data_IF_013625188960
#
_entry.id   IF_013625188960
#
_cell.length_a   1.000
_cell.length_b   1.000
_cell.length_c   1.000
_cell.angle_alpha   90.00
_cell.angle_beta   90.00
_cell.angle_gamma   90.00
#
_symmetry.space_group_name_H-M   'P 1'
#
loop_
_entity.id
_entity.type
_entity.pdbx_description
1 polymer ?
#
# COMPACT_ATOMS: atom_id res chain seq x y z
N UNK A 1 -7.06 -46.34 3.54
CA UNK A 1 -7.31 -45.25 2.45
C UNK A 1 -7.49 -44.23 2.50
N UNK A 2 -6.16 -43.55 2.75
CA UNK A 2 -5.78 -41.87 3.28
C UNK A 2 -6.02 -41.46 2.18
N UNK A 3 -6.99 -40.33 1.72
CA UNK A 3 -6.73 -39.55 0.36
C UNK A 3 -5.84 -38.28 1.21
N UNK A 4 -4.42 -38.16 0.70
CA UNK A 4 -4.20 -36.99 1.06
C UNK A 4 -4.73 -35.39 0.46
N UNK A 5 -4.52 -34.78 1.55
CA UNK A 5 -4.85 -33.17 1.45
C UNK A 5 -3.64 -32.64 0.25
N UNK A 6 -3.79 -32.69 -1.11
CA UNK A 6 -3.11 -31.84 -1.74
C UNK A 6 -2.93 -30.39 -1.04
N UNK A 7 -1.94 -29.93 -0.79
CA UNK A 7 -1.40 -28.39 -0.77
C UNK A 7 -1.47 -27.48 -1.93
N UNK A 8 -2.39 -27.21 -2.60
CA UNK A 8 -2.54 -26.54 -3.48
C UNK A 8 -1.96 -25.50 -3.45
N UNK A 9 -1.26 -24.82 -2.67
CA UNK A 9 -0.53 -23.34 -2.34
C UNK A 9 1.25 -23.80 -2.50
N UNK A 10 1.72 -24.93 -2.81
CA UNK A 10 3.22 -25.24 -3.29
C UNK A 10 3.01 -25.46 -4.43
N UNK A 11 2.92 -23.99 -5.37
CA UNK A 11 3.32 -23.59 -6.71
C UNK A 11 4.72 -23.20 -6.65
N UNK A 12 5.84 -23.96 -6.56
CA UNK A 12 7.20 -23.53 -7.35
C UNK A 12 6.80 -22.84 -8.46
N UNK A 13 7.43 -21.30 -7.54
CA UNK A 13 6.86 -19.92 -8.54
C UNK A 13 8.95 -19.56 -8.69
N UNK A 14 9.59 -20.14 -8.24
CA UNK A 14 10.96 -19.70 -7.93
C UNK A 14 11.66 -19.40 -9.15
N UNK A 15 11.42 -19.99 -10.63
CA UNK A 15 12.30 -20.00 -11.65
C UNK A 15 12.27 -18.83 -12.30
N UNK A 16 11.64 -18.46 -12.64
CA UNK A 16 10.45 -17.25 -13.73
C UNK A 16 11.33 -15.75 -13.37
N UNK A 17 12.10 -15.35 -12.31
CA UNK A 17 11.89 -14.05 -11.42
C UNK A 17 13.65 -13.63 -11.51
N UNK A 18 14.56 -14.57 -12.09
CA UNK A 18 15.97 -14.50 -11.97
C UNK A 18 16.52 -14.06 -13.40
N UNK A 19 15.66 -13.80 -14.18
CA UNK A 19 16.43 -12.76 -15.51
C UNK A 19 16.61 -11.43 -14.96
N UNK A 20 17.97 -10.98 -15.04
CA UNK A 20 18.69 -10.16 -14.88
C UNK A 20 17.82 -8.97 -15.02
N UNK A 21 17.68 -7.93 -14.62
CA UNK A 21 16.84 -6.72 -15.07
C UNK A 21 17.92 -6.44 -16.14
N UNK A 22 16.93 -5.75 -17.42
CA UNK A 22 17.59 -5.06 -18.57
C UNK A 22 18.56 -3.96 -17.90
N UNK A 23 19.36 -3.23 -18.54
CA UNK A 23 20.45 -2.44 -17.74
C UNK A 23 19.45 -0.77 -17.98
N UNK A 24 19.65 -0.61 -17.20
CA UNK A 24 19.12 0.97 -17.07
C UNK A 24 19.48 2.07 -18.00
N UNK A 25 18.48 2.74 -18.83
CA UNK A 25 18.54 3.67 -19.62
C UNK A 25 18.58 4.99 -18.86
N UNK A 26 19.63 6.07 -20.24
CA UNK A 26 19.68 7.33 -19.47
C UNK A 26 18.38 7.89 -18.93
N UNK A 27 17.46 7.68 -19.68
CA UNK A 27 16.00 8.13 -19.22
C UNK A 27 15.73 8.01 -17.55
N UNK A 28 16.09 6.29 -17.83
CA UNK A 28 15.67 5.94 -16.13
C UNK A 28 16.72 6.51 -15.11
N UNK A 29 17.71 6.61 -15.86
CA UNK A 29 18.73 7.12 -14.32
C UNK A 29 18.42 8.74 -14.41
N UNK A 30 17.77 9.49 -15.33
CA UNK A 30 17.79 11.09 -15.22
C UNK A 30 16.45 10.59 -14.21
N UNK A 31 15.69 9.88 -14.19
CA UNK A 31 14.13 9.67 -13.67
C UNK A 31 14.31 9.27 -12.11
N UNK A 32 15.22 8.58 -12.01
CA UNK A 32 15.87 7.83 -10.37
C UNK A 32 16.26 8.91 -9.78
N UNK A 33 17.01 10.41 -10.02
CA UNK A 33 17.92 11.31 -9.52
C UNK A 33 16.98 11.89 -9.25
N UNK A 34 15.81 12.87 -10.41
CA UNK A 34 15.26 13.14 -9.99
C UNK A 34 14.09 13.16 -8.70
N UNK A 35 14.08 11.78 -8.60
CA UNK A 35 12.79 11.43 -7.49
C UNK A 35 13.59 11.07 -6.13
N UNK A 36 15.36 10.82 -6.47
CA UNK A 36 16.07 11.29 -5.14
C UNK A 36 15.90 12.73 -4.91
N UNK A 37 16.04 14.09 -5.52
CA UNK A 37 16.45 14.81 -5.62
C UNK A 37 14.85 15.55 -4.91
N UNK A 38 13.93 15.21 -5.37
CA UNK A 38 12.16 15.02 -4.36
C UNK A 38 12.12 15.09 -3.69
N UNK A 39 12.92 13.79 -2.98
CA UNK A 39 12.47 12.71 -1.78
C UNK A 39 13.56 13.52 -0.63
N UNK A 40 14.78 14.10 -1.42
CA UNK A 40 15.45 14.92 -0.43
C UNK A 40 15.21 16.28 -0.28
N UNK A 41 14.35 17.10 -0.97
CA UNK A 41 13.76 18.43 -0.48
C UNK A 41 12.62 18.26 0.05
N UNK A 42 11.51 16.90 -0.09
CA UNK A 42 10.75 16.58 0.97
C UNK A 42 11.46 16.40 2.50
N UNK A 43 12.53 15.76 2.67
CA UNK A 43 12.80 15.42 3.90
C UNK A 43 13.07 16.69 4.66
N UNK A 44 13.99 17.49 3.67
CA UNK A 44 14.48 18.96 4.59
C UNK A 44 13.70 19.41 5.02
N UNK A 45 12.31 19.76 4.29
CA UNK A 45 11.11 20.40 3.97
C UNK A 45 10.13 19.44 6.04
N UNK A 46 10.18 18.59 5.89
CA UNK A 46 9.72 17.54 6.93
C UNK A 46 10.50 17.66 7.92
N UNK A 47 11.81 17.85 8.27
CA UNK A 47 12.52 18.02 9.55
C UNK A 47 12.25 19.20 10.02
N UNK A 48 12.05 20.72 9.30
CA UNK A 48 11.11 21.81 9.96
C UNK A 48 9.67 21.92 10.18
N UNK A 49 8.42 21.13 9.63
CA UNK A 49 7.72 20.85 9.86
C UNK A 49 7.13 19.99 11.13
N UNK A 50 6.08 20.78 12.23
CA UNK A 50 5.21 19.63 12.88
C UNK A 50 4.46 19.17 12.22
N UNK A 51 4.34 17.42 12.64
CA UNK A 51 3.57 17.13 11.25
C UNK A 51 2.86 15.69 12.38
N UNK A 52 2.90 15.61 13.78
CA UNK A 52 2.51 15.28 14.68
C UNK A 52 1.02 15.10 14.59
N UNK A 53 -0.01 15.57 14.83
CA UNK A 53 -1.06 15.69 14.55
C UNK A 53 -1.96 15.03 13.39
N UNK A 54 -0.53 14.69 11.71
CA UNK A 54 -0.97 14.17 10.68
C UNK A 54 -0.78 13.02 10.80
N UNK A 55 0.45 12.63 11.80
CA UNK A 55 0.84 11.29 12.79
C UNK A 55 -0.11 10.93 12.93
N UNK A 56 -0.79 11.34 14.21
CA UNK A 56 -2.13 11.29 14.82
C UNK A 56 -3.05 10.94 14.52
N UNK A 57 -3.62 11.30 13.03
CA UNK A 57 -4.76 11.09 12.50
C UNK A 57 -4.55 9.93 11.74
N UNK A 58 -3.31 8.85 11.76
CA UNK A 58 -3.28 7.17 11.40
C UNK A 58 -3.48 7.32 9.96
N UNK A 59 -3.59 8.35 9.06
CA UNK A 59 -4.28 8.12 7.39
C UNK A 59 -3.00 7.10 6.72
N UNK A 60 -1.72 7.36 7.22
CA UNK A 60 -0.53 6.48 6.65
C UNK A 60 0.21 6.46 7.68
N UNK A 61 0.31 5.03 8.30
CA UNK A 61 1.40 4.70 8.82
C UNK A 61 2.21 2.80 9.01
N UNK A 62 3.24 2.99 9.48
CA UNK A 62 3.72 1.99 9.81
C UNK A 62 3.04 1.00 11.05
N UNK A 63 2.81 0.30 10.63
CA UNK A 63 2.23 -1.38 11.56
C UNK A 63 3.55 -1.45 12.93
N UNK A 64 3.34 -1.75 13.99
CA UNK A 64 4.36 -2.09 14.75
C UNK A 64 5.06 -3.56 14.64
N UNK A 65 4.00 -4.12 14.34
CA UNK A 65 5.20 -5.28 14.33
C UNK A 65 5.53 -5.92 12.33
N UNK A 66 6.29 -6.68 12.19
CA UNK A 66 6.47 -6.95 10.91
C UNK A 66 5.42 -7.68 10.15
N UNK A 67 5.11 -8.68 9.04
CA UNK A 67 4.56 -9.77 8.86
C UNK A 67 5.34 -11.22 9.02
N UNK A 68 5.01 -12.17 9.20
CA UNK A 68 5.60 -13.84 9.22
C UNK A 68 6.88 -13.45 8.32
N UNK A 69 6.50 -13.32 7.36
CA UNK A 69 8.48 -12.95 6.60
C UNK A 69 9.22 -11.86 7.05
N UNK A 70 8.52 -10.89 7.93
CA UNK A 70 9.85 -10.04 8.40
C UNK A 70 9.82 -8.97 7.52
N UNK A 71 8.71 -8.75 6.72
CA UNK A 71 8.77 -7.63 5.92
C UNK A 71 7.50 -6.50 6.59
N UNK A 72 8.03 -5.17 6.57
CA UNK A 72 7.10 -4.35 6.87
C UNK A 72 6.23 -4.10 6.52
N UNK A 73 5.19 -3.51 7.35
CA UNK A 73 3.09 -3.34 7.07
C UNK A 73 3.51 -2.05 6.96
N UNK A 74 3.24 -1.29 5.56
CA UNK A 74 2.27 0.15 5.16
C UNK A 74 1.21 -0.12 5.24
N UNK A 75 0.11 0.89 5.94
CA UNK A 75 -1.36 1.04 6.27
C UNK A 75 -1.53 2.12 5.63
N UNK A 76 -2.58 2.06 4.71
CA UNK A 76 -2.91 3.58 4.21
C UNK A 76 -4.76 3.55 4.02
N UNK A 77 -5.39 4.43 5.15
CA UNK A 77 -6.60 4.66 4.96
C UNK A 77 -7.32 5.77 4.27
N UNK A 78 -8.13 5.01 3.10
CA UNK A 78 -8.12 6.50 2.42
C UNK A 78 -9.17 6.95 2.75
N UNK A 79 -10.19 7.06 3.40
CA UNK A 79 -11.20 7.88 3.91
C UNK A 79 -10.09 9.17 5.08
N UNK A 80 -9.09 8.54 5.95
CA UNK A 80 -8.45 9.47 6.32
C UNK A 80 -7.40 10.55 5.59
N UNK A 81 -6.67 9.84 4.66
CA UNK A 81 -6.22 10.51 3.42
C UNK A 81 -7.15 11.58 2.71
N UNK A 82 -8.16 11.11 2.62
CA UNK A 82 -9.11 11.62 1.47
C UNK A 82 -9.44 13.37 2.50
N UNK A 83 -9.78 13.00 3.75
CA UNK A 83 -10.07 14.01 5.03
C UNK A 83 -8.72 14.88 4.84
N UNK A 84 -7.93 14.62 5.23
CA UNK A 84 -6.47 15.68 5.14
C UNK A 84 -6.16 16.14 3.76
N UNK A 85 -6.37 15.53 2.40
CA UNK A 85 -6.58 16.48 1.02
C UNK A 85 -7.66 17.07 0.73
N UNK A 86 -8.43 17.03 1.62
CA UNK A 86 -9.81 18.44 1.21
C UNK A 86 -9.14 19.42 2.10
N UNK A 87 -8.81 19.08 3.26
CA UNK A 87 -8.62 20.08 4.52
C UNK A 87 -7.15 20.86 3.82
N UNK A 88 -6.22 20.40 2.73
CA UNK A 88 -5.62 20.76 2.13
C UNK A 88 -3.91 20.59 2.89
N UNK A 89 -3.64 19.59 3.59
CA UNK A 89 -2.79 19.04 4.40
C UNK A 89 -2.02 18.14 3.46
N UNK A 90 -1.74 18.10 2.09
CA UNK A 90 -1.13 17.27 1.38
C UNK A 90 0.38 17.06 1.67
N UNK A 91 0.85 18.22 1.79
CA UNK A 91 1.97 18.90 2.09
C UNK A 91 2.78 18.40 3.47
N UNK A 92 1.55 18.35 4.36
CA UNK A 92 1.75 17.73 5.68
C UNK A 92 2.15 16.33 5.72
N UNK A 93 1.35 15.71 5.29
CA UNK A 93 1.39 14.61 5.02
C UNK A 93 2.18 14.11 4.13
N UNK A 94 2.65 14.25 3.19
CA UNK A 94 3.72 13.77 1.78
C UNK A 94 4.93 13.96 3.29
N UNK A 95 5.57 14.61 3.85
CA UNK A 95 6.14 14.86 4.99
C UNK A 95 6.38 14.13 5.86
N UNK A 96 5.17 13.84 6.88
CA UNK A 96 5.04 12.98 7.55
C UNK A 96 5.31 11.60 7.33
N UNK A 97 5.37 11.23 6.03
CA UNK A 97 4.85 9.95 5.61
C UNK A 97 6.83 9.67 4.68
N UNK A 98 7.38 10.71 4.53
CA UNK A 98 8.86 10.55 3.87
C UNK A 98 9.59 10.58 5.09
N UNK A 99 9.57 11.62 6.26
CA UNK A 99 10.25 11.34 7.76
C UNK A 99 9.56 9.96 8.69
N UNK A 100 8.40 9.43 8.93
CA UNK A 100 8.34 8.09 9.46
C UNK A 100 9.03 6.69 8.80
N UNK A 101 8.73 7.15 7.50
CA UNK A 101 9.48 5.62 6.62
C UNK A 101 10.66 5.85 6.00
N UNK A 102 11.25 6.62 6.61
CA UNK A 102 12.58 6.45 6.69
C UNK A 102 13.49 5.49 6.56
N UNK A 103 13.85 4.19 5.64
CA UNK A 103 14.58 3.09 5.99
C UNK A 103 13.22 2.37 5.82
N UNK A 104 12.11 2.41 5.38
CA UNK A 104 11.26 1.17 4.84
C UNK A 104 11.92 0.65 3.70
N UNK A 105 12.64 1.11 2.63
CA UNK A 105 12.78 0.70 1.90
C UNK A 105 14.27 0.16 1.69
N UNK A 106 15.10 0.33 2.98
CA UNK A 106 15.85 -0.18 3.18
C UNK A 106 15.97 -1.81 3.74
N UNK A 107 14.68 -2.25 4.40
CA UNK A 107 14.57 -3.21 5.02
C UNK A 107 14.78 -4.67 3.32
N UNK A 108 15.82 -5.69 3.76
CA UNK A 108 16.43 -6.51 2.32
C UNK A 108 15.04 -7.19 1.77
N UNK A 109 14.17 -7.43 2.87
CA UNK A 109 12.55 -8.01 2.42
C UNK A 109 11.68 -7.21 2.20
N UNK A 110 11.81 -6.50 1.78
CA UNK A 110 11.35 -5.01 1.29
C UNK A 110 9.68 -4.78 2.08
N UNK A 111 8.92 -4.68 2.09
CA UNK A 111 7.49 -4.11 2.42
C UNK A 111 6.34 -4.37 1.62
N UNK A 112 5.38 -4.29 2.36
CA UNK A 112 3.93 -4.65 2.07
C UNK A 112 2.71 -3.32 2.12
N UNK A 113 1.94 -3.22 1.75
CA UNK A 113 0.89 -1.94 1.74
C UNK A 113 -0.40 -2.70 2.03
N UNK A 114 -1.06 -2.21 2.92
CA UNK A 114 -2.42 -2.36 3.29
C UNK A 114 -3.34 -1.55 2.96
N UNK A 115 -4.34 -1.15 1.48
CA UNK A 115 -4.64 0.08 1.36
C UNK A 115 -6.09 -0.38 2.09
N UNK A 116 -7.06 0.39 2.82
CA UNK A 116 -8.37 0.43 2.94
C UNK A 116 -9.47 1.50 2.35
N UNK A 117 -10.00 0.98 1.49
CA UNK A 117 -10.55 1.49 0.97
C UNK A 117 -12.04 2.07 1.47
N UNK A 118 -12.50 1.10 2.25
CA UNK A 118 -14.11 1.13 2.61
C UNK A 118 -14.30 2.87 3.43
N UNK A 119 -15.35 2.82 3.08
CA UNK A 119 -15.61 4.32 3.94
C UNK A 119 -15.34 5.82 3.61
N UNK A 120 -14.65 5.54 2.36
CA UNK A 120 -14.46 6.88 1.69
C UNK A 120 -15.23 7.51 0.84
N UNK A 121 -15.89 8.33 1.11
CA UNK A 121 -16.99 8.64 0.10
C UNK A 121 -17.38 8.34 -1.46
N UNK A 122 -17.94 7.59 -1.84
CA UNK A 122 -18.73 6.99 -3.52
C UNK A 122 -17.69 7.83 -3.95
N UNK A 123 -16.46 7.78 -4.39
CA UNK A 123 -16.15 8.06 -6.05
C UNK A 123 -14.50 8.59 -6.04
N UNK A 124 -14.23 9.03 -5.01
CA UNK A 124 -12.79 9.29 -4.16
C UNK A 124 -11.92 8.24 -3.98
N UNK A 125 -10.99 7.67 -5.34
CA UNK A 125 -9.76 7.20 -5.30
C UNK A 125 -9.06 8.51 -5.59
N UNK A 126 -7.73 8.60 -4.24
CA UNK A 126 -6.39 9.24 -4.82
C UNK A 126 -5.74 9.59 -6.03
N UNK A 127 -5.56 11.08 -6.17
CA UNK A 127 -5.80 11.21 -7.85
C UNK A 127 -4.42 10.77 -8.11
N UNK A 128 -3.84 10.27 -9.63
CA UNK A 128 -2.70 9.41 -9.26
C UNK A 128 -1.61 10.42 -9.45
N UNK A 129 -1.75 11.87 -8.85
CA UNK A 129 -0.77 12.66 -8.96
C UNK A 129 -0.19 12.35 -7.23
N UNK A 130 -1.42 12.14 -6.57
CA UNK A 130 -0.88 11.76 -5.12
C UNK A 130 -0.40 10.65 -4.98
N UNK A 131 -0.74 9.72 -5.20
CA UNK A 131 -0.49 8.25 -5.67
C UNK A 131 1.21 8.18 -6.32
N UNK A 132 1.51 9.05 -6.84
CA UNK A 132 3.33 9.30 -7.96
C UNK A 132 3.93 10.05 -6.53
N UNK A 133 3.47 11.05 -5.98
CA UNK A 133 3.87 12.19 -4.59
C UNK A 133 4.11 11.03 -3.14
N UNK A 134 3.02 10.30 -2.91
CA UNK A 134 3.26 9.28 -2.09
C UNK A 134 4.45 8.28 -2.30
N UNK A 135 4.38 7.46 -3.48
CA UNK A 135 5.38 6.89 -3.51
C UNK A 135 7.00 7.59 -3.65
N UNK A 136 7.24 8.75 -3.93
CA UNK A 136 8.49 9.48 -3.87
C UNK A 136 8.45 9.85 -2.42
N UNK A 137 7.79 9.63 -1.93
CA UNK A 137 7.73 10.02 0.06
C UNK A 137 7.70 8.95 0.71
N UNK A 138 7.74 7.48 0.02
CA UNK A 138 7.43 6.50 0.54
C UNK A 138 9.42 5.53 0.62
N UNK A 139 10.09 6.30 -0.83
CA UNK A 139 11.26 5.91 -0.97
C UNK A 139 11.67 5.83 -2.13
N UNK A 140 12.73 5.80 -3.09
CA UNK A 140 13.37 5.32 -4.14
C UNK A 140 13.09 3.95 -4.70
N UNK A 141 12.55 3.98 -5.78
CA UNK A 141 11.79 2.60 -6.39
C UNK A 141 13.13 2.09 -6.80
N UNK A 142 14.41 2.15 -6.58
CA UNK A 142 15.61 1.46 -7.16
C UNK A 142 15.44 0.06 -7.20
N UNK A 143 15.28 -0.35 -5.82
CA UNK A 143 14.84 -1.98 -5.57
C UNK A 143 13.45 -2.32 -5.30
N UNK A 144 12.93 -2.98 -5.84
CA UNK A 144 11.38 -3.64 -5.98
C UNK A 144 11.16 -3.74 -4.53
N UNK A 145 11.06 -3.11 -3.77
CA UNK A 145 10.86 -3.89 -2.50
C UNK A 145 9.44 -3.54 -2.20
N UNK A 146 8.75 -2.63 -2.94
CA UNK A 146 7.43 -3.30 -2.17
C UNK A 146 6.86 -4.37 -3.00
N UNK A 147 6.36 -5.30 -2.04
CA UNK A 147 6.12 -6.96 -2.56
C UNK A 147 4.38 -6.97 -3.08
N UNK A 148 3.70 -6.54 -2.47
CA UNK A 148 2.47 -6.80 -2.48
C UNK A 148 1.11 -5.36 -2.24
N UNK A 149 0.64 -5.16 -2.79
CA UNK A 149 -0.99 -4.13 -2.26
C UNK A 149 -1.88 -4.44 -1.74
N UNK A 150 -2.54 -4.99 -0.40
CA UNK A 150 -3.89 -5.75 -0.62
C UNK A 150 -4.72 -3.96 -0.68
N UNK A 151 -5.82 -4.56 -1.41
CA UNK A 151 -6.59 -3.04 -1.84
C UNK A 151 -7.68 -4.26 -0.60
N UNK A 152 -8.25 -3.63 0.17
CA UNK A 152 -9.63 -4.14 1.25
C UNK A 152 -10.89 -3.36 0.91
N UNK A 153 -11.83 -4.46 0.30
CA UNK A 153 -12.99 -3.59 -0.25
C UNK A 153 -12.81 -2.73 -1.65
N UNK A 154 -12.11 -3.03 -2.48
CA UNK A 154 -12.11 -2.63 -3.67
C UNK A 154 -13.33 -2.40 -4.12
N UNK A 155 -13.57 -1.13 -4.49
CA UNK A 155 -15.03 -0.55 -5.60
C UNK A 155 -14.53 -0.92 -7.21
N UNK A 156 -15.65 -1.27 -7.78
CA UNK A 156 -15.34 -1.25 -9.35
C UNK A 156 -14.79 -0.35 -10.08
N UNK A 157 -14.86 0.48 -9.71
CA UNK A 157 -14.08 2.34 -9.92
C UNK A 157 -12.65 2.19 -9.81
N UNK A 158 -12.10 1.60 -8.73
CA UNK A 158 -11.13 1.67 -8.13
C UNK A 158 -10.39 0.79 -8.85
N UNK A 159 -10.73 -0.78 -9.03
CA UNK A 159 -10.12 -1.69 -9.75
C UNK A 159 -10.39 -1.21 -10.86
N UNK A 160 -10.88 -0.61 -11.94
CA UNK A 160 -11.32 0.23 -13.54
C UNK A 160 -9.70 0.90 -13.16
N UNK A 161 -9.68 2.03 -12.38
CA UNK A 161 -8.58 2.97 -12.25
C UNK A 161 -7.39 2.47 -11.96
N UNK A 162 -7.13 0.91 -11.18
CA UNK A 162 -5.99 0.97 -11.18
C UNK A 162 -5.86 -0.21 -12.95
N UNK A 163 -6.86 -0.83 -13.28
CA UNK A 163 -6.41 -1.78 -14.30
C UNK A 163 -5.75 -0.62 -15.84
N UNK A 164 -6.74 0.88 -15.95
CA UNK A 164 -6.66 2.04 -16.48
C UNK A 164 -5.11 2.39 -16.78
N UNK A 165 -4.31 2.24 -15.01
CA UNK A 165 -3.33 2.67 -14.85
C UNK A 165 -1.95 1.47 -15.43
N UNK A 166 -2.52 0.60 -15.47
CA UNK A 166 -1.80 -0.81 -16.05
C UNK A 166 -1.65 -1.02 -17.79
N UNK A 167 -2.74 -0.65 -18.52
CA UNK A 167 -2.97 -0.52 -19.86
C UNK A 167 -2.51 0.71 -20.32
N UNK A 168 -1.95 1.51 -19.57
CA UNK A 168 -1.55 3.08 -20.03
C UNK A 168 0.06 2.87 -19.45
N UNK A 169 0.80 1.69 -19.09
CA UNK A 169 1.67 1.52 -18.57
C UNK A 169 2.60 2.82 -17.71
N UNK A 170 1.70 3.46 -17.35
CA UNK A 170 2.31 4.70 -15.77
C UNK A 170 3.03 4.07 -14.96
N UNK A 171 2.81 2.78 -14.52
CA UNK A 171 3.53 2.22 -13.75
C UNK A 171 3.35 0.24 -13.45
N UNK A 172 3.68 -0.40 -14.77
CA UNK A 172 3.36 -1.73 -14.86
C UNK A 172 4.10 -2.57 -13.75
N UNK A 173 4.94 -1.89 -13.12
CA UNK A 173 5.74 -2.80 -11.89
C UNK A 173 4.67 -2.80 -10.78
N UNK A 174 4.06 -1.89 -10.58
CA UNK A 174 3.13 -1.48 -9.48
C UNK A 174 1.44 -2.41 -9.58
N UNK A 175 0.87 -2.66 -11.16
CA UNK A 175 -0.81 -3.39 -11.25
C UNK A 175 -0.43 -4.61 -10.94
N UNK A 176 1.06 -4.98 -11.26
CA UNK A 176 1.28 -6.83 -10.91
C UNK A 176 1.58 -6.83 -9.45
N UNK A 177 1.38 -6.04 -8.76
CA UNK A 177 1.25 -6.35 -6.99
C UNK A 177 0.17 -6.27 -6.28
N UNK A 178 -0.52 -5.68 -7.37
CA UNK A 178 -2.16 -5.25 -6.45
C UNK A 178 -3.09 -6.77 -6.22
N UNK A 179 -3.30 -6.97 -5.01
CA UNK A 179 -4.33 -7.85 -4.68
C UNK A 179 -5.37 -7.50 -3.80
N UNK A 180 -6.73 -7.98 -4.20
CA UNK A 180 -7.89 -7.69 -4.00
C UNK A 180 -8.83 -8.24 -2.94
N UNK A 181 -8.58 -7.76 -1.91
CA UNK A 181 -9.28 -8.31 -0.66
C UNK A 181 -10.83 -8.16 -0.56
N UNK A 182 -11.38 -8.69 -0.43
CA UNK A 182 -13.32 -8.68 -0.37
C UNK A 182 -13.79 -8.05 1.11
N UNK A 183 -12.88 -8.80 2.09
CA UNK A 183 -13.16 -8.73 3.59
C UNK A 183 -11.77 -8.56 4.59
N UNK A 184 -12.05 -7.73 5.50
CA UNK A 184 -10.70 -7.81 6.41
C UNK A 184 -10.64 -9.58 7.34
N UNK A 185 -11.22 -10.58 7.04
CA UNK A 185 -11.43 -11.63 7.49
C UNK A 185 -10.07 -12.47 6.08
N UNK A 186 -10.13 -12.06 5.14
CA UNK A 186 -9.27 -12.53 4.20
C UNK A 186 -7.97 -11.86 4.67
N UNK A 187 -7.82 -10.74 4.94
CA UNK A 187 -6.68 -9.64 5.08
C UNK A 187 -5.93 -10.30 5.75
N UNK A 188 -6.23 -10.87 7.07
CA UNK A 188 -5.55 -11.84 8.02
C UNK A 188 -4.84 -12.97 7.94
N UNK A 189 -5.75 -13.79 6.68
CA UNK A 189 -5.07 -14.41 6.08
C UNK A 189 -3.38 -14.15 5.21
N UNK A 190 -3.91 -13.44 4.53
CA UNK A 190 -2.80 -12.99 3.59
C UNK A 190 -1.55 -12.13 4.72
N UNK A 191 -2.18 -11.42 5.94
CA UNK A 191 -0.99 -10.79 6.61
C UNK A 191 -1.52 -10.92 7.79
N UNK A 192 -0.02 -11.91 7.84
CA UNK A 192 -0.11 -12.58 9.49
C UNK A 192 1.25 -11.64 10.08
N UNK A 193 1.16 -11.67 11.34
CA UNK A 193 2.42 -10.52 12.19
C UNK A 193 2.64 -11.80 12.70
N UNK A 194 4.26 -11.11 12.73
CA UNK A 194 5.35 -11.81 13.29
C UNK A 194 5.63 -11.85 15.11
N UNK A 195 5.76 -13.23 15.62
CA UNK A 195 5.96 -13.36 17.07
C UNK A 195 4.44 -12.91 18.44
N UNK A 196 3.44 -12.70 17.15
CA UNK A 196 1.98 -12.30 17.94
C UNK A 196 1.00 -12.87 17.40
N UNK A 197 0.36 -13.22 18.51
CA UNK A 197 -1.40 -13.42 18.12
C UNK A 197 -2.34 -11.86 18.23
N UNK A 198 -1.75 -11.05 17.71
CA UNK A 198 -2.84 -9.75 17.54
C UNK A 198 -2.45 -9.86 15.78
N UNK A 199 -3.67 -9.39 15.83
CA UNK A 199 -4.01 -9.15 14.12
C UNK A 199 -3.67 -7.70 14.25
N UNK A 200 -3.57 -7.51 12.39
CA UNK A 200 -3.54 -6.50 11.87
C UNK A 200 -4.54 -5.39 12.57
N UNK A 201 -4.05 -4.13 12.79
CA UNK A 201 -5.31 -3.75 13.09
C UNK A 201 -6.17 -2.74 12.26
N UNK A 202 -7.22 -2.92 12.27
CA UNK A 202 -8.28 -2.53 11.56
C UNK A 202 -9.05 -1.42 12.10
N UNK A 203 -9.16 -0.27 11.13
CA UNK A 203 -10.00 0.99 11.36
C UNK A 203 -11.49 0.82 11.69
N UNK A 204 -11.68 1.57 13.08
CA UNK A 204 -12.82 1.25 13.52
C UNK A 204 -14.05 1.70 12.12
N UNK A 205 -13.97 2.48 11.34
CA UNK A 205 -14.77 2.91 10.31
C UNK A 205 -14.98 1.76 8.91
N UNK A 206 -13.60 0.96 9.16
CA UNK A 206 -13.34 -0.23 8.26
C UNK A 206 -14.97 -1.38 9.13
N UNK A 207 -14.36 -1.77 10.32
CA UNK A 207 -14.90 -2.47 11.09
C UNK A 207 -16.70 -2.67 10.82
N UNK A 208 -17.18 -1.47 11.01
CA UNK A 208 -18.13 -0.52 10.70
C UNK A 208 -19.09 -0.77 9.35
N UNK A 209 -18.20 -0.26 8.46
CA UNK A 209 -18.53 -1.25 6.89
C UNK A 209 -18.98 -2.47 6.80
N UNK A 210 -17.90 -2.99 7.40
CA UNK A 210 -18.02 -4.74 7.28
C UNK A 210 -19.34 -5.07 7.96
N UNK A 211 -19.47 -4.61 9.14
CA UNK A 211 -21.01 -4.99 10.23
C UNK A 211 -22.42 -4.27 8.91
N UNK A 212 -21.84 -3.11 8.70
CA UNK A 212 -22.97 -2.97 7.24
C UNK A 212 -23.33 -3.64 6.23
N UNK A 213 -22.72 -4.53 5.67
CA UNK A 213 -22.11 -5.46 4.89
C UNK A 213 -23.03 -6.78 4.88
N UNK A 214 -22.62 -7.08 6.29
CA UNK A 214 -23.02 -7.96 6.76
C UNK A 214 -24.24 -8.00 6.99
N UNK A 215 -25.16 -7.11 7.02
CA UNK A 215 -26.77 -6.50 7.75
C UNK A 215 -27.35 -6.48 5.92
N UNK A 216 -26.56 -6.13 5.05
CA UNK A 216 -27.66 -5.95 3.59
C UNK A 216 -27.83 -7.17 3.14
N UNK A 217 -29.23 -7.47 3.36
CA UNK A 217 -29.62 -8.48 2.64
C UNK A 217 -28.87 -8.66 1.29
N UNK A 218 -28.05 -10.29 1.09
CA UNK A 218 -27.51 -10.55 -0.20
C UNK A 218 -28.63 -10.29 -1.33
N UNK A 219 -28.58 -9.23 -2.34
CA UNK A 219 -29.05 -9.17 -3.63
C UNK A 219 -28.75 -10.47 -4.59
N UNK A 220 -29.31 -11.39 -4.51
CA UNK A 220 -29.00 -12.58 -5.20
C UNK A 220 -29.66 -11.67 -6.33
N UNK A 221 -28.50 -11.76 -7.66
CA UNK A 221 -28.76 -11.67 -9.05
C UNK A 221 -28.45 -12.90 -9.67
#
# INVERSE_FOLDING_TARGET
EEEGDGAWWAVDGADARDAAAPPLTVEDRREIEDEHARRASLLRRADSMDVSDVGDARAIYLEKHRDYIGRRVVVVVAAYVERLLKAGEEQRLLAHVAKEFRGVTDNPRGYIMVYHHAGGAYGTSPSVDFLRKLRVALGPSRTDTLKCVYVVHPTSALRAAIWAMDAFRVESSFCGKVEYVDTVCDLREYVRLEGTKETLEVPGHVEEYERELALRPSMIW
#
